data_IF_849327661073
#
_entry.id   IF_849327661073
#
_cell.length_a   1.000
_cell.length_b   1.000
_cell.length_c   1.000
_cell.angle_alpha   90.00
_cell.angle_beta   90.00
_cell.angle_gamma   90.00
#
_symmetry.space_group_name_H-M   'P 1'
#
loop_
_entity.id
_entity.type
_entity.pdbx_description
1 polymer ?
#
# COMPACT_ATOMS: atom_id res chain seq x y z
N UNK A 1 -28.02 15.78 -78.21
CA UNK A 1 -27.75 16.90 -77.10
C UNK A 1 -27.50 16.12 -76.30
N UNK A 2 -26.15 15.82 -75.84
CA UNK A 2 -25.80 16.60 -74.02
C UNK A 2 -26.96 16.69 -73.49
N UNK A 3 -26.22 15.73 -71.80
CA UNK A 3 -25.32 16.18 -71.05
C UNK A 3 -25.08 14.78 -70.05
N UNK A 4 -23.95 14.58 -69.77
CA UNK A 4 -23.17 14.95 -68.46
C UNK A 4 -24.05 15.10 -67.19
N UNK A 5 -23.88 14.06 -65.82
CA UNK A 5 -22.55 14.08 -64.94
C UNK A 5 -22.98 13.32 -64.06
N UNK A 6 -22.63 12.72 -63.31
CA UNK A 6 -21.56 12.71 -61.95
C UNK A 6 -21.13 11.57 -61.72
N UNK A 7 -19.69 11.87 -61.24
CA UNK A 7 -19.22 10.09 -60.67
C UNK A 7 -19.50 10.48 -58.76
N UNK A 8 -19.80 9.37 -58.48
CA UNK A 8 -19.76 9.10 -56.94
C UNK A 8 -18.57 8.11 -56.65
N UNK A 9 -17.50 8.03 -56.52
CA UNK A 9 -16.89 7.38 -55.94
C UNK A 9 -17.03 7.24 -54.44
N UNK A 10 -17.24 6.58 -53.71
CA UNK A 10 -17.50 6.36 -52.49
C UNK A 10 -16.35 6.15 -51.74
N UNK A 11 -15.72 7.27 -51.17
CA UNK A 11 -14.87 7.33 -50.64
C UNK A 11 -14.85 6.25 -49.18
N UNK A 12 -14.02 4.97 -49.36
CA UNK A 12 -13.53 4.28 -48.48
C UNK A 12 -12.80 4.64 -47.30
N UNK A 13 -12.96 5.36 -46.08
CA UNK A 13 -12.22 5.64 -44.98
C UNK A 13 -11.81 4.28 -43.96
N UNK A 14 -10.95 3.63 -44.61
CA UNK A 14 -10.02 2.77 -43.64
C UNK A 14 -9.48 3.20 -42.48
N UNK A 15 -10.76 3.06 -41.52
CA UNK A 15 -10.18 3.30 -40.14
C UNK A 15 -9.15 2.41 -39.90
N UNK A 16 -7.83 2.90 -39.98
CA UNK A 16 -7.01 2.00 -39.76
C UNK A 16 -6.35 1.57 -38.32
N UNK A 17 -6.83 0.36 -38.02
CA UNK A 17 -6.58 -0.41 -37.16
C UNK A 17 -6.21 -0.05 -35.94
N UNK A 18 -7.39 -0.31 -34.58
CA UNK A 18 -7.47 -0.36 -33.26
C UNK A 18 -6.95 -1.69 -32.75
N UNK A 19 -6.22 -2.65 -33.62
CA UNK A 19 -5.97 -3.94 -33.38
C UNK A 19 -4.62 -3.78 -32.57
N UNK A 20 -3.94 -2.65 -32.48
CA UNK A 20 -2.80 -2.82 -31.90
C UNK A 20 -2.78 -3.24 -30.07
N UNK A 21 -2.23 -3.47 -29.19
CA UNK A 21 -2.38 -3.83 -27.54
C UNK A 21 -2.23 -2.56 -27.76
N UNK A 22 -3.51 -2.28 -26.43
CA UNK A 22 -3.75 -0.74 -25.52
C UNK A 22 -2.91 -1.22 -24.56
N UNK A 23 -2.31 0.18 -24.14
CA UNK A 23 -1.42 0.64 -23.26
C UNK A 23 -2.13 0.85 -21.87
N UNK A 24 -1.84 0.04 -20.63
CA UNK A 24 -2.23 0.80 -19.67
C UNK A 24 -1.44 1.07 -18.74
N UNK A 25 -1.46 2.40 -18.17
CA UNK A 25 -0.24 2.81 -17.09
C UNK A 25 -0.86 2.91 -15.47
N UNK A 26 -0.23 1.97 -14.49
CA UNK A 26 -1.11 1.94 -13.16
C UNK A 26 0.17 3.11 -12.67
N UNK A 27 -0.07 4.26 -11.31
CA UNK A 27 0.62 4.77 -10.82
C UNK A 27 0.70 4.57 -9.42
N UNK A 28 1.09 3.96 -8.58
CA UNK A 28 0.49 3.86 -6.90
C UNK A 28 1.93 4.55 -6.28
N UNK A 29 0.90 5.30 -5.15
CA UNK A 29 1.29 6.28 -4.42
C UNK A 29 0.68 6.44 -2.89
N UNK A 30 0.79 6.04 -1.89
CA UNK A 30 0.21 6.51 -0.49
C UNK A 30 0.42 7.99 0.51
N UNK A 31 -0.13 8.31 0.73
CA UNK A 31 0.00 9.69 1.54
C UNK A 31 0.57 8.84 3.25
N UNK A 32 1.73 9.52 3.50
CA UNK A 32 2.68 8.69 5.02
C UNK A 32 2.70 9.93 5.51
N UNK A 33 2.74 9.61 6.99
CA UNK A 33 3.64 10.85 7.66
C UNK A 33 5.00 11.35 6.97
N UNK A 34 5.17 12.44 7.29
CA UNK A 34 6.73 13.02 6.50
C UNK A 34 7.32 12.57 7.86
N UNK A 35 8.75 12.55 7.49
CA UNK A 35 9.99 11.40 8.05
C UNK A 35 10.34 12.86 8.75
N UNK A 36 10.23 14.19 8.36
CA UNK A 36 10.55 15.43 8.79
C UNK A 36 10.02 16.31 9.55
N UNK A 37 8.66 15.41 10.01
CA UNK A 37 7.57 16.69 11.10
C UNK A 37 6.56 16.68 10.66
N UNK A 38 6.25 17.45 10.73
CA UNK A 38 4.22 17.84 10.73
C UNK A 38 3.81 17.74 9.15
N UNK A 39 2.57 16.94 9.03
CA UNK A 39 1.93 16.62 7.49
C UNK A 39 2.33 15.27 6.76
N UNK A 40 1.18 15.05 5.84
CA UNK A 40 1.73 13.93 4.97
C UNK A 40 2.32 14.02 4.06
N UNK A 41 3.15 13.62 3.24
CA UNK A 41 3.83 13.19 2.31
C UNK A 41 3.38 11.94 1.39
N UNK A 42 3.15 12.38 0.02
CA UNK A 42 3.01 11.48 -0.99
C UNK A 42 4.02 11.09 -1.28
N UNK A 43 4.28 9.27 -1.02
CA UNK A 43 4.62 8.33 -1.39
C UNK A 43 4.46 7.54 -2.50
N UNK A 44 5.70 7.33 -3.58
CA UNK A 44 5.21 6.19 -4.81
C UNK A 44 5.85 5.17 -3.96
N UNK A 45 5.07 3.47 -4.69
CA UNK A 45 5.17 2.79 -3.96
C UNK A 45 5.91 2.12 -4.83
N UNK A 46 7.47 1.55 -4.68
CA UNK A 46 8.01 1.10 -5.69
C UNK A 46 7.82 -0.73 -5.92
N UNK A 47 8.17 -1.82 -6.86
CA UNK A 47 8.83 -2.79 -6.81
C UNK A 47 7.33 -3.51 -6.41
N UNK A 48 6.46 -2.94 -6.27
CA UNK A 48 4.88 -3.30 -6.18
C UNK A 48 4.33 -3.92 -7.60
N UNK A 49 4.09 -5.69 -7.43
CA UNK A 49 3.44 -6.11 -8.27
C UNK A 49 2.09 -5.64 -8.91
N UNK A 50 1.25 -5.30 -9.87
CA UNK A 50 0.19 -4.87 -10.53
C UNK A 50 -0.29 -5.94 -11.42
N UNK A 51 -0.93 -6.57 -11.48
CA UNK A 51 -2.05 -7.51 -12.69
C UNK A 51 -3.11 -7.11 -13.12
N UNK A 52 -3.13 -6.94 -14.18
CA UNK A 52 -4.45 -6.91 -15.28
C UNK A 52 -4.64 -8.92 -15.23
N UNK A 53 -6.00 -8.57 -14.60
CA UNK A 53 -6.94 -9.85 -14.49
C UNK A 53 -7.85 -10.03 -15.55
N UNK A 54 -8.38 -10.45 -16.48
CA UNK A 54 -9.44 -10.39 -17.25
C UNK A 54 -10.84 -11.30 -16.28
N UNK A 55 -10.56 -11.13 -15.28
CA UNK A 55 -12.14 -11.20 -14.58
C UNK A 55 -12.00 -10.71 -13.37
N UNK A 56 -12.95 -10.58 -12.28
CA UNK A 56 -12.77 -10.10 -11.37
C UNK A 56 -12.67 -11.44 -9.90
N UNK A 57 -11.48 -11.11 -9.51
CA UNK A 57 -10.98 -12.16 -8.30
C UNK A 57 -11.55 -12.04 -7.35
N UNK A 58 -12.63 -11.50 -6.82
CA UNK A 58 -12.90 -11.37 -5.49
C UNK A 58 -14.50 -12.54 -5.87
N UNK A 59 -15.30 -12.01 -7.12
CA UNK A 59 -16.71 -12.96 -7.21
C UNK A 59 -16.16 -14.12 -7.23
N UNK A 60 -14.48 -14.86 -7.72
CA UNK A 60 -14.33 -16.26 -7.63
C UNK A 60 -14.94 -16.65 -6.39
N UNK A 61 -13.58 -16.03 -5.35
CA UNK A 61 -13.39 -16.47 -4.24
C UNK A 61 -14.77 -16.24 -3.17
N UNK A 62 -15.54 -15.08 -3.68
CA UNK A 62 -17.26 -15.20 -3.04
C UNK A 62 -17.85 -16.32 -3.02
N UNK A 63 -18.02 -16.56 -4.81
CA UNK A 63 -18.51 -17.70 -5.13
C UNK A 63 -18.03 -19.40 -4.53
N UNK A 64 -16.91 -19.15 -4.43
CA UNK A 64 -16.08 -20.62 -3.82
C UNK A 64 -16.56 -20.60 -2.72
N UNK A 65 -16.34 -19.74 -1.49
CA UNK A 65 -16.34 -19.14 -0.28
C UNK A 65 -18.17 -19.78 -0.03
N UNK A 66 -18.97 -18.85 -0.33
CA UNK A 66 -20.23 -19.55 -0.47
C UNK A 66 -20.69 -21.17 -1.08
N UNK A 67 -19.89 -21.47 -2.04
CA UNK A 67 -20.48 -22.77 -2.62
C UNK A 67 -19.49 -24.30 -1.63
N UNK A 68 -18.71 -23.59 -0.65
CA UNK A 68 -18.32 -24.39 0.42
C UNK A 68 -19.16 -24.77 1.60
N UNK A 69 -20.37 -24.06 1.62
CA UNK A 69 -21.23 -24.10 2.65
C UNK A 69 -20.75 -24.38 4.06
N UNK A 70 -19.44 -23.71 4.66
CA UNK A 70 -19.44 -23.33 5.65
C UNK A 70 -18.11 -22.58 6.02
N UNK A 71 -18.61 -21.50 6.49
CA UNK A 71 -18.30 -19.67 6.56
C UNK A 71 -16.56 -19.80 6.87
N UNK A 72 -15.95 -18.91 6.35
CA UNK A 72 -15.13 -18.43 7.27
C UNK A 72 -14.72 -18.20 8.47
N UNK A 73 -13.69 -18.84 9.19
CA UNK A 73 -13.68 -18.36 10.47
C UNK A 73 -13.58 -16.75 10.68
N UNK A 74 -14.58 -16.53 11.81
CA UNK A 74 -13.81 -14.75 11.72
C UNK A 74 -13.59 -14.76 12.39
N UNK A 75 -12.48 -13.52 12.58
CA UNK A 75 -11.89 -12.96 13.44
C UNK A 75 -12.30 -12.27 14.69
N UNK A 76 -12.59 -13.28 16.21
CA UNK A 76 -12.45 -12.57 17.14
C UNK A 76 -12.26 -10.57 17.56
N UNK A 77 -14.11 -10.44 17.90
CA UNK A 77 -13.92 -9.00 18.18
C UNK A 77 -12.76 -8.15 19.08
N UNK A 78 -12.10 -9.70 19.79
CA UNK A 78 -11.66 -9.14 20.91
C UNK A 78 -10.32 -9.33 20.55
N UNK A 79 -9.72 -10.02 19.57
CA UNK A 79 -8.25 -10.20 18.84
C UNK A 79 -7.93 -9.08 18.08
N UNK A 80 -9.20 -8.39 17.33
CA UNK A 80 -9.24 -6.87 16.86
C UNK A 80 -9.19 -6.07 17.87
N UNK A 81 -9.25 -5.85 18.93
CA UNK A 81 -9.08 -4.71 19.60
C UNK A 81 -7.98 -4.87 20.27
N UNK A 82 -7.18 -5.72 20.67
CA UNK A 82 -6.15 -6.33 21.18
C UNK A 82 -4.79 -6.10 20.59
N UNK A 83 -5.06 -6.27 19.03
CA UNK A 83 -4.15 -5.55 18.24
C UNK A 83 -4.30 -4.05 17.69
N UNK A 84 -5.10 -3.59 17.79
CA UNK A 84 -5.00 -2.23 17.61
C UNK A 84 -5.08 -1.53 19.01
N UNK A 85 -4.99 -2.23 20.21
CA UNK A 85 -4.13 -1.74 21.34
C UNK A 85 -2.63 -1.88 20.97
N UNK A 86 -2.19 -3.01 19.95
CA UNK A 86 -0.31 -3.03 20.58
C UNK A 86 -0.40 -1.93 18.91
N UNK A 87 -1.35 -1.90 18.11
CA UNK A 87 -0.82 -0.29 17.36
C UNK A 87 -0.58 0.75 18.07
N UNK A 88 -1.42 1.17 18.56
CA UNK A 88 -1.68 2.31 19.69
C UNK A 88 -0.16 2.33 20.41
N UNK A 89 0.00 1.36 20.97
CA UNK A 89 0.88 1.36 21.72
C UNK A 89 2.27 1.51 21.14
N UNK A 90 2.60 0.63 19.73
CA UNK A 90 3.55 0.91 19.06
C UNK A 90 3.67 2.49 18.67
N UNK A 91 2.80 3.46 18.40
CA UNK A 91 2.89 4.64 17.73
C UNK A 91 3.13 5.44 18.90
N UNK A 92 2.84 5.12 20.02
CA UNK A 92 3.39 6.17 21.69
C UNK A 92 5.02 5.64 21.60
N UNK A 93 5.40 4.49 21.62
CA UNK A 93 6.76 4.40 21.25
C UNK A 93 7.31 4.87 20.96
N UNK A 94 7.26 5.09 19.27
CA UNK A 94 8.05 5.83 18.40
C UNK A 94 7.89 7.15 18.06
N UNK A 95 6.57 7.78 18.58
CA UNK A 95 6.86 9.09 19.30
C UNK A 95 7.86 9.14 20.40
N UNK A 96 7.70 8.80 21.36
CA UNK A 96 8.46 8.91 22.44
C UNK A 96 10.44 8.76 21.87
N UNK A 97 10.14 7.47 20.89
CA UNK A 97 11.93 7.28 20.22
C UNK A 97 12.19 8.33 19.77
N UNK A 98 11.13 9.31 18.81
CA UNK A 98 11.41 10.00 18.25
C UNK A 98 11.94 11.27 18.83
N UNK A 99 11.04 11.60 19.84
CA UNK A 99 11.28 13.01 20.75
C UNK A 99 12.73 12.62 21.26
N UNK A 100 12.96 11.45 21.93
CA UNK A 100 14.52 10.97 22.44
C UNK A 100 15.66 11.00 21.23
N UNK A 101 15.75 10.91 20.44
CA UNK A 101 16.54 11.24 19.20
C UNK A 101 16.55 12.48 19.01
N UNK A 102 15.77 13.56 18.86
CA UNK A 102 15.41 14.66 18.98
C UNK A 102 16.63 15.39 19.74
N UNK A 103 16.37 15.09 20.81
CA UNK A 103 16.87 15.59 22.39
C UNK A 103 18.66 15.27 21.88
N UNK A 104 19.08 14.29 21.67
CA UNK A 104 19.99 13.55 21.80
C UNK A 104 20.89 14.13 20.69
N UNK A 105 20.26 14.12 19.35
CA UNK A 105 20.52 14.70 18.31
C UNK A 105 21.40 16.73 18.67
N UNK A 106 19.86 17.12 19.09
CA UNK A 106 20.14 18.56 19.99
C UNK A 106 21.30 18.65 20.91
N UNK A 107 21.63 18.07 21.41
CA UNK A 107 22.89 17.71 22.21
C UNK A 107 23.63 18.04 22.18
N UNK A 108 23.89 17.11 20.68
CA UNK A 108 25.61 16.93 20.12
C UNK A 108 25.98 17.94 19.65
N UNK A 109 24.70 18.75 18.92
CA UNK A 109 24.89 19.97 17.81
C UNK A 109 25.03 20.99 18.94
N UNK A 110 24.56 21.66 19.91
CA UNK A 110 25.26 22.36 21.02
C UNK A 110 26.21 21.95 21.93
N UNK A 111 26.72 20.64 22.10
CA UNK A 111 28.08 20.69 22.52
C UNK A 111 29.39 20.84 21.26
N UNK A 112 28.90 20.80 20.32
CA UNK A 112 29.70 20.98 19.26
C UNK A 112 29.60 22.63 19.17
N UNK A 113 28.53 23.65 19.23
CA UNK A 113 28.41 24.42 18.89
C UNK A 113 29.40 25.51 20.56
N UNK A 114 29.46 25.00 21.61
CA UNK A 114 29.70 25.31 22.70
C UNK A 114 31.61 24.85 22.49
N UNK A 115 31.70 24.64 21.85
CA UNK A 115 33.83 23.65 21.60
C UNK A 115 34.05 25.14 20.55
N UNK A 116 33.12 25.68 20.10
CA UNK A 116 33.50 27.01 19.21
C UNK A 116 33.60 28.58 19.44
N UNK A 117 33.63 28.62 21.01
CA UNK A 117 33.33 29.89 22.44
C UNK A 117 34.05 29.71 23.50
N UNK A 118 34.58 30.52 23.73
CA UNK A 118 35.11 30.72 25.02
C UNK A 118 34.35 30.23 26.11
N UNK A 119 34.29 30.25 27.28
CA UNK A 119 33.41 30.30 28.25
C UNK A 119 33.08 31.26 29.04
N UNK A 120 33.60 32.70 28.82
CA UNK A 120 33.41 34.12 29.64
C UNK A 120 32.52 34.71 28.19
N UNK A 121 32.09 34.26 26.93
CA UNK A 121 31.40 34.87 26.16
C UNK A 121 29.67 34.82 26.37
N UNK A 122 29.43 35.91 25.98
CA UNK A 122 28.20 35.58 26.62
C UNK A 122 27.29 34.74 25.90
N UNK A 123 27.61 34.38 24.44
CA UNK A 123 27.30 33.34 23.60
C UNK A 123 27.02 31.81 23.77
N UNK A 124 28.22 31.59 24.80
CA UNK A 124 28.69 29.88 25.74
C UNK A 124 27.68 30.57 26.47
N UNK A 125 27.10 31.47 27.16
CA UNK A 125 26.47 31.18 28.58
C UNK A 125 25.05 30.97 27.93
N UNK A 126 24.83 30.99 27.26
CA UNK A 126 23.52 31.07 26.43
C UNK A 126 23.30 29.60 25.71
N UNK A 127 23.92 29.13 25.12
CA UNK A 127 23.66 28.01 24.30
C UNK A 127 23.88 27.03 25.33
N UNK A 128 24.58 27.16 26.18
CA UNK A 128 25.12 26.63 27.58
C UNK A 128 23.72 26.43 28.63
N UNK A 129 23.26 27.25 28.84
CA UNK A 129 21.68 26.90 29.41
C UNK A 129 20.68 26.17 28.65
N UNK A 130 20.62 26.31 27.35
CA UNK A 130 19.96 25.77 26.76
C UNK A 130 20.36 24.32 25.95
N UNK A 131 21.39 23.86 26.91
CA UNK A 131 22.00 22.34 27.02
C UNK A 131 21.52 22.20 27.95
N UNK A 132 21.66 22.68 29.26
CA UNK A 132 21.39 22.05 30.38
C UNK A 132 19.03 21.87 30.24
N UNK A 133 18.61 22.66 29.82
CA UNK A 133 17.45 22.26 30.01
C UNK A 133 16.84 21.20 28.98
N UNK A 134 17.82 20.95 27.98
CA UNK A 134 17.92 19.78 27.22
C UNK A 134 18.43 18.58 27.91
N UNK A 135 19.35 18.57 29.04
CA UNK A 135 20.09 17.61 29.20
C UNK A 135 19.09 16.74 30.39
N UNK A 136 18.74 18.17 31.01
CA UNK A 136 17.41 17.76 31.97
C UNK A 136 15.68 17.10 31.68
N UNK A 137 15.68 17.26 30.30
CA UNK A 137 14.58 16.78 30.05
C UNK A 137 14.76 15.28 29.23
N UNK A 138 15.88 15.28 29.19
CA UNK A 138 16.72 13.54 28.48
C UNK A 138 16.27 12.22 29.03
N UNK A 139 16.53 12.77 30.32
CA UNK A 139 16.43 11.62 31.73
C UNK A 139 14.62 11.36 31.31
N UNK A 140 13.93 12.45 31.22
CA UNK A 140 12.42 11.90 31.60
C UNK A 140 11.74 11.90 30.23
N UNK A 141 12.58 11.73 28.87
CA UNK A 141 12.14 11.11 27.93
C UNK A 141 12.43 9.99 27.76
N UNK A 142 13.93 9.62 28.06
CA UNK A 142 14.24 8.61 28.23
C UNK A 142 13.38 6.99 28.83
N UNK A 143 13.23 7.89 29.93
CA UNK A 143 11.43 7.35 31.46
C UNK A 143 10.67 6.78 30.86
N UNK A 144 10.08 7.66 29.59
CA UNK A 144 8.98 7.39 28.90
C UNK A 144 8.86 6.57 27.80
N UNK A 145 9.93 6.52 26.96
CA UNK A 145 10.45 5.44 26.26
C UNK A 145 10.77 4.36 26.47
N UNK A 146 11.27 3.88 27.22
CA UNK A 146 11.22 2.74 28.45
C UNK A 146 10.16 1.99 28.58
N UNK A 147 9.03 2.61 29.06
CA UNK A 147 7.69 2.55 29.55
C UNK A 147 6.79 2.04 28.72
N UNK A 148 6.75 2.99 27.85
CA UNK A 148 5.87 2.66 26.00
C UNK A 148 6.99 1.41 25.67
N UNK A 149 8.01 1.09 25.66
CA UNK A 149 8.45 0.16 24.57
C UNK A 149 7.91 -1.31 25.74
N UNK A 150 7.85 -1.10 27.32
CA UNK A 150 7.72 -2.33 27.62
C UNK A 150 6.43 -2.55 27.67
N UNK A 151 5.31 -1.67 27.53
CA UNK A 151 3.79 -1.84 27.47
C UNK A 151 3.55 -2.41 26.27
N UNK A 152 4.25 -1.68 24.68
CA UNK A 152 3.90 -2.43 23.65
C UNK A 152 4.43 -4.11 23.19
N UNK A 153 5.57 -4.28 23.82
CA UNK A 153 5.99 -5.80 23.88
C UNK A 153 5.39 -6.24 24.67
N UNK A 154 4.49 -6.27 26.24
CA UNK A 154 3.76 -7.12 26.95
C UNK A 154 2.47 -6.65 26.12
N UNK A 155 1.95 -6.06 25.25
CA UNK A 155 0.76 -6.61 24.74
C UNK A 155 1.17 -7.23 23.54
N UNK A 156 1.90 -6.84 22.61
CA UNK A 156 2.67 -7.97 21.46
C UNK A 156 2.56 -9.34 21.67
N UNK A 157 3.13 -9.48 22.75
CA UNK A 157 3.49 -11.07 23.15
C UNK A 157 2.07 -11.59 23.29
N UNK A 158 1.22 -11.04 24.09
CA UNK A 158 0.21 -11.42 24.51
C UNK A 158 -0.91 -12.00 23.15
N UNK A 159 -0.56 -11.05 22.40
CA UNK A 159 -1.63 -11.23 21.12
C UNK A 159 -1.11 -12.61 20.03
N UNK A 160 0.17 -12.45 20.01
CA UNK A 160 0.71 -13.77 18.94
C UNK A 160 -0.12 -15.23 19.05
N UNK A 161 -0.25 -15.43 19.80
CA UNK A 161 -0.59 -16.78 20.12
C UNK A 161 -2.03 -16.74 19.44
N UNK A 162 -2.80 -15.72 20.24
CA UNK A 162 -4.30 -16.04 19.17
C UNK A 162 -4.39 -15.61 18.23
N UNK A 163 -3.69 -14.77 17.37
CA UNK A 163 -3.62 -14.32 16.09
C UNK A 163 -3.26 -15.96 15.54
N UNK A 164 -2.07 -16.68 15.98
CA UNK A 164 -1.82 -17.86 14.92
C UNK A 164 -2.77 -18.62 15.12
N UNK A 165 -3.40 -18.72 16.07
CA UNK A 165 -4.69 -19.91 16.46
C UNK A 165 -5.68 -19.73 15.21
N UNK A 166 -5.94 -18.50 15.00
CA UNK A 166 -7.28 -17.94 13.93
C UNK A 166 -6.37 -17.76 12.60
N UNK A 167 -5.18 -17.67 12.15
CA UNK A 167 -4.66 -17.39 11.07
C UNK A 167 -4.54 -18.97 10.67
N UNK A 168 -3.96 -19.77 11.52
CA UNK A 168 -4.36 -21.48 11.04
C UNK A 168 -5.90 -22.14 11.02
N UNK A 169 -6.55 -21.38 11.06
CA UNK A 169 -7.88 -21.78 11.20
C UNK A 169 -8.54 -21.53 9.57
N UNK A 170 -7.89 -20.09 9.31
CA UNK A 170 -8.47 -19.64 7.93
C UNK A 170 -7.36 -20.07 6.98
N UNK A 171 -6.36 -20.56 6.77
CA UNK A 171 -5.40 -21.25 6.11
C UNK A 171 -6.19 -22.50 5.91
N UNK A 172 -6.35 -23.01 6.94
CA UNK A 172 -7.05 -24.50 6.61
C UNK A 172 -8.45 -24.50 5.85
N UNK A 173 -9.19 -23.98 6.11
CA UNK A 173 -10.62 -23.33 5.83
C UNK A 173 -10.22 -23.17 4.15
N UNK A 174 -9.43 -21.85 3.78
CA UNK A 174 -8.97 -21.58 2.92
C UNK A 174 -8.28 -22.68 1.85
N UNK A 175 -7.56 -23.37 2.30
CA UNK A 175 -6.91 -24.58 1.36
C UNK A 175 -8.19 -25.40 0.79
N UNK A 176 -8.77 -26.25 1.78
CA UNK A 176 -10.61 -26.24 1.32
C UNK A 176 -11.68 -25.70 0.53
N UNK A 177 -11.63 -24.76 0.99
CA UNK A 177 -12.76 -24.01 0.18
C UNK A 177 -12.19 -23.11 -1.22
N UNK A 178 -10.91 -23.05 -1.12
CA UNK A 178 -9.96 -22.53 -2.97
C UNK A 178 -9.87 -23.91 -3.20
N UNK A 179 -9.65 -25.16 -3.06
CA UNK A 179 -9.32 -26.16 -3.93
C UNK A 179 -9.85 -26.19 -4.98
N UNK A 180 -9.36 -25.93 -6.03
CA UNK A 180 -9.40 -25.85 -7.75
C UNK A 180 -9.31 -24.39 -8.46
N UNK A 181 -9.21 -23.59 -7.23
CA UNK A 181 -9.45 -22.25 -7.65
C UNK A 181 -8.40 -21.69 -9.02
N UNK A 182 -7.40 -22.56 -9.40
CA UNK A 182 -6.48 -22.25 -10.51
C UNK A 182 -7.52 -22.65 -11.70
N UNK A 183 -8.03 -24.28 -11.68
CA UNK A 183 -9.24 -24.30 -12.70
C UNK A 183 -10.24 -23.18 -13.03
N UNK A 184 -10.53 -22.44 -12.23
CA UNK A 184 -11.82 -21.86 -12.39
C UNK A 184 -11.09 -20.30 -12.96
N UNK A 185 -10.05 -19.78 -12.36
CA UNK A 185 -9.59 -19.05 -12.71
C UNK A 185 -9.11 -19.24 -14.39
N UNK A 186 -8.48 -20.39 -14.48
CA UNK A 186 -8.25 -20.58 -16.43
C UNK A 186 -9.67 -20.59 -17.01
N UNK A 187 -10.52 -21.45 -16.66
CA UNK A 187 -12.02 -21.22 -17.44
C UNK A 187 -12.44 -19.72 -17.55
N UNK A 188 -12.56 -18.71 -16.40
CA UNK A 188 -12.83 -17.43 -16.46
C UNK A 188 -11.81 -16.52 -17.59
N UNK A 189 -10.47 -17.01 -17.49
CA UNK A 189 -9.54 -16.17 -19.19
C UNK A 189 -9.79 -17.28 -19.88
N UNK A 190 -9.87 -18.16 -20.26
CA UNK A 190 -10.48 -19.18 -21.88
C UNK A 190 -11.81 -18.29 -21.99
N UNK A 191 -12.77 -17.74 -21.37
CA UNK A 191 -14.30 -17.48 -21.59
C UNK A 191 -14.29 -15.84 -22.26
N UNK A 192 -13.28 -14.96 -21.23
CA UNK A 192 -13.25 -14.15 -21.64
C UNK A 192 -12.49 -13.59 -22.75
N UNK A 193 -11.16 -14.45 -23.76
CA UNK A 193 -10.27 -14.64 -24.74
C UNK A 193 -9.59 -13.51 -24.77
N UNK A 194 -9.78 -13.22 -23.09
CA UNK A 194 -8.75 -11.96 -22.91
C UNK A 194 -6.96 -12.83 -22.26
N UNK A 195 -6.07 -11.83 -21.99
CA UNK A 195 -5.01 -12.87 -21.35
C UNK A 195 -4.63 -11.75 -19.80
N UNK A 196 -3.96 -12.44 -18.88
CA UNK A 196 -3.90 -11.95 -17.90
C UNK A 196 -2.29 -11.26 -17.87
N UNK A 197 -1.72 -10.53 -17.29
CA UNK A 197 -0.68 -9.73 -17.47
C UNK A 197 -0.19 -9.10 -16.17
N UNK A 198 0.83 -9.39 -15.77
CA UNK A 198 1.53 -8.39 -14.90
C UNK A 198 2.74 -7.47 -15.02
N UNK A 199 3.27 -6.42 -14.06
CA UNK A 199 4.38 -5.76 -14.34
C UNK A 199 4.59 -5.19 -12.92
N UNK A 200 5.62 -4.60 -12.57
CA UNK A 200 6.24 -4.35 -11.39
C UNK A 200 6.30 -2.80 -11.33
N UNK A 201 5.83 -2.01 -10.24
CA UNK A 201 6.53 -0.19 -10.36
C UNK A 201 7.73 -0.01 -9.74
N UNK A 202 8.19 0.81 -10.71
CA UNK A 202 9.38 1.43 -10.52
C UNK A 202 9.72 2.04 -9.62
N UNK A 203 10.96 2.88 -9.48
CA UNK A 203 10.84 3.83 -8.20
C UNK A 203 10.29 5.23 -7.99
N UNK A 204 9.34 4.97 -9.25
CA UNK A 204 8.47 6.35 -8.88
C UNK A 204 7.05 5.83 -9.08
N UNK A 205 7.06 4.53 -8.37
CA UNK A 205 5.47 4.27 -8.27
C UNK A 205 4.57 3.70 -9.89
N UNK A 206 5.52 3.55 -10.58
CA UNK A 206 4.50 3.07 -11.98
C UNK A 206 4.92 1.83 -12.64
N UNK A 207 3.90 0.95 -12.98
CA UNK A 207 3.91 -0.27 -13.73
C UNK A 207 3.36 0.14 -15.55
N UNK A 208 3.65 0.50 -16.19
CA UNK A 208 3.62 0.37 -17.61
C UNK A 208 4.31 -0.44 -18.41
N UNK A 209 5.37 -1.07 -18.15
CA UNK A 209 6.48 -1.74 -19.74
C UNK A 209 5.58 -2.87 -19.99
N UNK A 210 5.15 -3.95 -19.20
CA UNK A 210 4.08 -5.21 -19.36
C UNK A 210 2.89 -5.08 -19.61
N UNK A 211 2.23 -4.03 -19.28
CA UNK A 211 1.01 -3.88 -19.39
C UNK A 211 0.18 -3.55 -20.06
N UNK A 212 0.54 -4.37 -22.09
CA UNK A 212 0.31 -4.31 -22.93
C UNK A 212 -1.25 -5.25 -23.01
N UNK A 213 -2.27 -4.80 -23.34
CA UNK A 213 -3.26 -6.19 -23.48
C UNK A 213 -4.11 -5.60 -24.55
N UNK A 214 -4.49 -6.60 -25.30
CA UNK A 214 -5.97 -6.15 -25.82
C UNK A 214 -7.17 -5.68 -25.70
N UNK A 215 -7.83 -4.80 -26.04
CA UNK A 215 -9.23 -4.20 -25.67
C UNK A 215 -10.34 -4.53 -24.87
N UNK A 216 -10.99 -4.66 -23.60
CA UNK A 216 -11.70 -5.21 -23.29
C UNK A 216 -11.63 -4.83 -21.46
N UNK A 217 -12.45 -5.64 -20.74
CA UNK A 217 -12.75 -5.54 -19.32
C UNK A 217 -11.62 -6.06 -18.63
N UNK A 218 -10.65 -5.34 -17.52
CA UNK A 218 -10.10 -6.01 -17.05
C UNK A 218 -10.49 -5.88 -15.41
N UNK A 219 -9.61 -5.92 -14.63
CA UNK A 219 -9.75 -5.47 -13.06
C UNK A 219 -8.36 -5.77 -12.59
N UNK A 220 -7.66 -4.45 -12.18
CA UNK A 220 -6.57 -3.92 -11.36
C UNK A 220 -6.42 -4.29 -10.08
N UNK A 221 -5.38 -5.40 -10.30
CA UNK A 221 -4.97 -5.82 -9.04
C UNK A 221 -3.89 -5.81 -7.95
N UNK A 222 -3.38 -5.27 -6.91
CA UNK A 222 -2.03 -5.45 -6.09
C UNK A 222 -2.56 -5.34 -5.14
N UNK A 223 -1.79 -5.60 -4.10
CA UNK A 223 -1.42 -5.50 -2.84
C UNK A 223 -0.17 -4.61 -2.27
N UNK A 224 -0.56 -4.33 -0.76
CA UNK A 224 0.62 -3.49 -0.35
C UNK A 224 0.45 -3.86 0.85
N UNK A 225 1.52 -4.22 2.20
CA UNK A 225 1.70 -4.88 3.12
C UNK A 225 1.77 -3.32 3.88
N UNK A 226 1.31 -3.25 5.00
CA UNK A 226 1.25 -1.79 6.51
C UNK A 226 1.62 -2.99 7.27
N UNK A 227 2.04 -2.45 8.51
CA UNK A 227 2.71 -2.95 9.69
C UNK A 227 1.44 -3.94 10.32
N UNK A 228 -0.05 -3.94 9.87
CA UNK A 228 -1.04 -4.57 10.86
C UNK A 228 -1.91 -4.72 9.88
N UNK A 229 -1.93 -4.32 8.40
CA UNK A 229 -3.01 -4.20 7.47
C UNK A 229 -2.35 -4.44 6.07
N UNK A 230 -2.97 -4.42 5.51
CA UNK A 230 -2.85 -4.57 3.88
C UNK A 230 -3.60 -3.66 3.17
N UNK A 231 -3.52 -2.89 2.30
CA UNK A 231 -3.90 -2.29 0.78
C UNK A 231 -4.01 -3.18 0.15
N UNK A 232 -5.49 -3.32 -0.08
CA UNK A 232 -6.18 -4.55 -1.45
C UNK A 232 -6.79 -3.36 -2.51
N UNK A 233 -6.18 -3.83 -3.65
CA UNK A 233 -6.62 -3.09 -4.96
C UNK A 233 -7.19 -4.70 -5.54
N UNK A 234 -8.46 -4.38 -5.88
CA UNK A 234 -9.40 -5.09 -7.42
C UNK A 234 -10.23 -4.35 -8.26
N UNK A 235 -9.83 -3.46 -8.85
CA UNK A 235 -10.44 -2.36 -9.37
C UNK A 235 -11.04 -2.65 -11.00
N UNK A 236 -12.37 -2.98 -11.05
CA UNK A 236 -12.47 -2.57 -12.66
C UNK A 236 -12.29 -1.64 -13.64
N UNK A 237 -11.74 -1.99 -14.81
CA UNK A 237 -11.17 -1.29 -15.90
C UNK A 237 -11.93 -1.57 -17.02
N UNK A 238 -12.03 -0.42 -17.90
CA UNK A 238 -12.30 -1.20 -19.44
C UNK A 238 -11.40 -0.39 -20.04
N UNK A 239 -10.47 -0.95 -20.84
CA UNK A 239 -9.44 -0.72 -21.54
C UNK A 239 -9.59 -0.69 -23.22
N UNK A 240 -9.98 0.58 -23.70
CA UNK A 240 -10.19 0.77 -25.07
C UNK A 240 -8.85 0.98 -25.93
N UNK A 241 -8.76 0.32 -27.31
CA UNK A 241 -7.09 0.90 -28.22
C UNK A 241 -7.23 2.76 -28.17
N UNK A 242 -6.32 3.11 -28.40
CA UNK A 242 -5.64 4.18 -28.42
C UNK A 242 -4.60 4.70 -28.09
N UNK A 243 -5.27 6.28 -26.56
CA UNK A 243 -4.36 6.41 -25.52
C UNK A 243 -4.33 5.67 -24.31
N UNK A 244 -3.05 5.97 -24.02
CA UNK A 244 -2.69 4.97 -22.54
C UNK A 244 -3.43 5.37 -21.67
N UNK A 245 -4.51 4.19 -21.35
CA UNK A 245 -5.51 4.25 -19.69
C UNK A 245 -4.25 4.74 -18.81
N UNK A 246 -4.91 5.97 -17.85
CA UNK A 246 -4.49 6.11 -16.98
C UNK A 246 -4.88 5.40 -15.90
N UNK A 247 -4.58 4.74 -14.97
CA UNK A 247 -4.91 4.41 -13.95
C UNK A 247 -3.87 4.81 -12.45
N UNK A 248 -4.71 5.35 -11.35
CA UNK A 248 -4.31 5.53 -10.30
C UNK A 248 -4.84 4.32 -8.85
N UNK A 249 -3.78 4.15 -8.04
CA UNK A 249 -3.90 3.22 -6.82
C UNK A 249 -3.40 3.86 -5.35
N UNK A 250 -4.35 4.24 -4.88
CA UNK A 250 -3.94 5.06 -3.13
C UNK A 250 -4.81 4.48 -2.49
N UNK A 251 -4.43 5.18 -1.51
CA UNK A 251 -5.20 4.77 0.01
C UNK A 251 -6.34 4.89 0.02
N UNK A 252 -6.96 6.22 -1.09
CA UNK A 252 -8.30 6.58 -1.36
C UNK A 252 -9.31 5.07 -1.87
N UNK A 253 -8.73 4.45 -2.89
CA UNK A 253 -9.74 3.54 -3.46
C UNK A 253 -8.76 2.37 -2.92
N UNK A 254 -7.77 1.69 -2.20
CA UNK A 254 -7.69 0.66 -1.65
C UNK A 254 -9.00 0.17 -0.42
N UNK A 255 -9.21 -0.57 -0.30
CA UNK A 255 -9.76 -1.50 0.95
C UNK A 255 -8.34 -2.23 1.72
N UNK A 256 -8.59 -1.34 2.78
CA UNK A 256 -7.75 -1.79 3.93
C UNK A 256 -8.24 -3.04 4.95
N UNK A 257 -7.41 -4.20 4.32
CA UNK A 257 -7.53 -5.17 5.54
C UNK A 257 -7.05 -6.04 6.33
N UNK A 258 -7.26 -6.26 7.35
CA UNK A 258 -6.56 -6.72 8.74
C UNK A 258 -5.76 -8.21 8.22
N UNK A 259 -4.13 -7.50 8.12
CA UNK A 259 -3.08 -8.71 8.35
C UNK A 259 -3.40 -10.04 9.44
N UNK A 260 -3.63 -11.56 9.21
CA UNK A 260 -3.62 -12.32 10.73
C UNK A 260 -2.12 -12.72 10.28
#
# INVERSE_FOLDING_TARGET
>A
MRCRFLLFSLSLLIAASACGPAEVVVTMEIDVASPDGEGMVTRPLSDIEVRLLPYDRDAVFDSMASAFGTPEPPIPEELIAERERVQEAQEEWQNNQNRWNLIRDTLQKLTTALEQYNRGEATYVVLFREWNDFDGELGDVERQMNRSFENFTGLQEGTIEASNTIRMMRENWGDEAFSGSFEVFDAKRRASGLDAVADTTDASGIARQNLKVKPGQYWVYARYELAYTELYWNIPIEVIGGEPLQVSLSRANAEERIKL
#
